data_IF_969844194142
#
_entry.id   IF_969844194142
#
_cell.length_a   1.000
_cell.length_b   1.000
_cell.length_c   1.000
_cell.angle_alpha   90.00
_cell.angle_beta   90.00
_cell.angle_gamma   90.00
#
_symmetry.space_group_name_H-M   'P 1'
#
loop_
_entity.id
_entity.type
_entity.pdbx_description
1 polymer ?
#
# COMPACT_ATOMS: atom_id res chain seq x y z
N UNK A 1 -13.05 -20.30 17.41
CA UNK A 1 -11.73 -21.16 16.84
C UNK A 1 -11.04 -20.66 16.00
N UNK A 2 -11.64 -21.99 14.57
CA UNK A 2 -11.25 -21.72 13.24
C UNK A 2 -11.62 -20.41 12.73
N UNK A 3 -13.03 -19.79 12.77
CA UNK A 3 -13.35 -18.32 12.03
C UNK A 3 -12.42 -17.22 12.03
N UNK A 4 -12.07 -17.05 13.70
CA UNK A 4 -10.77 -15.96 13.64
C UNK A 4 -9.20 -16.40 13.26
N UNK A 5 -8.93 -17.67 12.77
CA UNK A 5 -7.69 -17.35 12.33
C UNK A 5 -7.66 -17.53 10.66
N UNK A 6 -9.05 -18.10 10.05
CA UNK A 6 -9.50 -18.05 8.54
C UNK A 6 -9.61 -16.02 7.99
N UNK A 7 -9.79 -15.36 9.21
CA UNK A 7 -10.31 -13.84 9.15
C UNK A 7 -8.97 -12.88 9.32
N UNK A 8 -8.06 -13.44 10.34
CA UNK A 8 -6.77 -13.24 10.46
C UNK A 8 -5.54 -13.40 9.15
N UNK A 9 -5.91 -14.39 8.83
CA UNK A 9 -5.04 -14.84 7.79
C UNK A 9 -5.38 -14.31 6.37
N UNK A 10 -6.86 -13.96 6.02
CA UNK A 10 -7.17 -13.04 4.84
C UNK A 10 -6.86 -11.63 5.02
N UNK A 11 -6.92 -11.61 6.11
CA UNK A 11 -6.25 -10.25 6.79
C UNK A 11 -4.98 -9.14 6.10
N UNK A 12 -3.90 -10.93 6.76
CA UNK A 12 -2.48 -10.96 6.34
C UNK A 12 -2.25 -10.64 4.72
N UNK A 13 -3.19 -11.97 4.02
CA UNK A 13 -2.76 -11.66 2.69
C UNK A 13 -3.27 -10.90 2.09
N UNK A 14 -4.66 -9.95 2.60
CA UNK A 14 -4.62 -8.48 1.74
C UNK A 14 -3.32 -7.94 1.89
N UNK A 15 -2.90 -7.70 3.37
CA UNK A 15 -1.56 -6.46 2.92
C UNK A 15 -0.36 -7.06 2.12
N UNK A 16 0.11 -8.13 2.36
CA UNK A 16 0.91 -8.62 1.47
C UNK A 16 0.52 -7.98 0.36
N UNK A 17 -0.45 -8.82 -0.54
CA UNK A 17 -0.92 -8.32 -1.71
C UNK A 17 -0.84 -6.94 -1.94
N UNK A 18 -1.48 -6.21 -0.89
CA UNK A 18 -0.82 -4.47 -1.25
C UNK A 18 0.31 -3.96 -1.50
N UNK A 19 1.36 -4.73 -0.56
CA UNK A 19 2.91 -4.56 -0.62
C UNK A 19 3.67 -4.69 -2.05
N UNK A 20 3.14 -5.89 -2.35
CA UNK A 20 3.43 -6.63 -3.17
C UNK A 20 3.20 -5.63 -4.87
N UNK A 21 1.73 -5.21 -4.73
CA UNK A 21 1.14 -3.90 -5.60
C UNK A 21 2.07 -2.82 -5.65
N UNK A 22 2.63 -2.33 -4.83
CA UNK A 22 3.01 -1.26 -4.25
C UNK A 22 4.81 -1.46 -5.08
N UNK A 23 5.45 -2.85 -4.70
CA UNK A 23 6.86 -3.04 -4.91
C UNK A 23 6.65 -2.81 -6.41
N UNK A 24 5.77 -3.92 -7.02
CA UNK A 24 5.74 -4.03 -8.41
C UNK A 24 5.56 -2.61 -8.73
N UNK A 25 4.78 -1.44 -8.74
CA UNK A 25 4.93 -0.46 -8.94
C UNK A 25 6.07 -0.05 -9.19
N UNK A 26 6.52 0.06 -7.83
CA UNK A 26 8.28 0.86 -7.98
C UNK A 26 9.39 -0.20 -8.76
N UNK A 27 9.05 -1.01 -9.76
CA UNK A 27 9.64 -1.74 -10.43
C UNK A 27 9.78 -1.68 -11.52
N UNK A 28 8.03 -1.31 -12.10
CA UNK A 28 7.76 -0.48 -13.36
C UNK A 28 8.27 0.77 -13.68
N UNK A 29 8.39 1.87 -12.66
CA UNK A 29 8.68 2.75 -12.36
C UNK A 29 10.27 2.97 -12.86
N UNK A 30 11.01 1.78 -12.16
CA UNK A 30 12.72 1.67 -12.26
C UNK A 30 12.95 1.11 -13.51
N UNK A 31 11.90 0.27 -14.45
CA UNK A 31 12.12 -0.07 -16.03
C UNK A 31 11.71 0.60 -16.13
N UNK A 32 11.41 1.64 -16.29
CA UNK A 32 10.11 2.75 -17.00
C UNK A 32 9.20 1.83 -18.06
N UNK A 33 8.74 1.13 -17.42
CA UNK A 33 7.31 0.28 -18.63
C UNK A 33 6.32 0.47 -17.69
N UNK A 34 5.71 1.77 -17.16
CA UNK A 34 4.50 2.36 -16.86
C UNK A 34 4.38 3.06 -18.09
N UNK A 35 3.00 2.24 -18.77
CA UNK A 35 2.10 2.82 -19.37
C UNK A 35 0.81 2.07 -19.68
N UNK A 36 0.04 2.88 -19.94
CA UNK A 36 -1.32 2.97 -20.20
C UNK A 36 -1.89 1.62 -20.76
N UNK A 37 -1.40 1.82 -22.26
CA UNK A 37 -1.74 0.34 -22.86
C UNK A 37 -1.48 -0.98 -22.42
N UNK A 38 -0.33 -1.38 -22.13
CA UNK A 38 -0.32 -2.80 -21.03
C UNK A 38 -1.90 -2.75 -19.95
N UNK A 39 -2.24 -3.68 -19.76
CA UNK A 39 -3.19 -4.04 -19.26
C UNK A 39 -3.47 -3.90 -18.31
N UNK A 40 -1.48 -5.01 -17.89
CA UNK A 40 -1.41 -5.10 -16.59
C UNK A 40 -0.31 -3.90 -15.78
N UNK A 41 0.31 -3.26 -16.51
CA UNK A 41 1.03 -2.15 -16.06
C UNK A 41 -0.54 -1.22 -15.66
N UNK A 42 -1.06 -1.01 -16.66
CA UNK A 42 -2.50 -0.26 -16.18
C UNK A 42 -3.37 -0.92 -14.89
N UNK A 43 -3.11 -2.07 -14.69
CA UNK A 43 -4.18 -2.77 -13.76
C UNK A 43 -3.39 -2.08 -12.27
N UNK A 44 -2.35 -2.15 -12.13
CA UNK A 44 -0.88 -1.95 -11.23
C UNK A 44 -1.22 -0.35 -10.79
N UNK A 45 -0.91 0.13 -11.58
CA UNK A 45 -1.20 1.59 -11.77
C UNK A 45 -2.26 2.25 -10.96
N UNK A 46 -3.50 1.36 -11.54
CA UNK A 46 -5.07 2.43 -10.84
C UNK A 46 -5.41 1.89 -9.71
N UNK A 47 -4.77 0.46 -9.38
CA UNK A 47 -5.11 -0.19 -8.53
C UNK A 47 -4.25 0.89 -7.19
N UNK A 48 -3.04 1.01 -7.35
CA UNK A 48 -1.98 1.70 -6.45
C UNK A 48 -1.95 3.11 -6.31
N UNK A 49 -2.68 3.49 -6.98
CA UNK A 49 -2.77 5.32 -7.25
C UNK A 49 -3.54 5.43 -6.06
N UNK A 50 -4.64 5.49 -5.84
CA UNK A 50 -5.31 5.78 -4.62
C UNK A 50 -4.71 5.56 -3.14
N UNK A 51 -3.58 4.89 -3.19
CA UNK A 51 -2.74 4.80 -1.91
C UNK A 51 -1.94 5.88 -1.88
N UNK A 52 -1.18 5.61 -3.35
CA UNK A 52 0.38 6.73 -3.15
C UNK A 52 -0.08 8.03 -3.17
N UNK A 53 -0.88 8.50 -4.07
CA UNK A 53 -1.76 9.66 -4.01
C UNK A 53 -1.68 10.81 -2.91
N UNK A 54 -2.13 10.58 -1.72
CA UNK A 54 -2.09 11.03 -0.51
C UNK A 54 -0.46 11.05 -0.24
N UNK A 55 0.22 10.21 0.02
CA UNK A 55 1.73 10.33 -0.06
C UNK A 55 2.38 11.50 -0.64
N UNK A 56 1.73 11.44 -2.03
CA UNK A 56 2.39 12.52 -3.14
C UNK A 56 2.28 13.64 -3.14
N UNK A 57 0.51 13.89 -2.10
CA UNK A 57 0.54 14.89 -1.62
C UNK A 57 0.90 15.60 -0.68
N UNK A 58 1.25 14.74 0.66
CA UNK A 58 2.30 14.98 1.11
C UNK A 58 3.70 15.15 1.18
N UNK A 59 4.12 14.86 0.32
CA UNK A 59 5.47 14.97 -0.02
C UNK A 59 5.79 16.19 -1.08
N UNK A 60 4.96 16.75 -2.14
CA UNK A 60 4.50 18.28 -2.47
C UNK A 60 4.87 19.10 -1.53
N UNK A 61 3.92 18.80 -0.40
CA UNK A 61 3.39 19.64 1.08
C UNK A 61 4.76 20.22 1.58
N UNK A 62 5.69 19.10 1.32
CA UNK A 62 6.74 19.30 2.63
C UNK A 62 8.12 20.07 1.72
N UNK A 63 8.58 20.86 2.02
CA UNK A 63 9.56 21.70 2.13
C UNK A 63 10.83 20.92 1.59
N UNK A 64 11.21 19.48 1.80
CA UNK A 64 12.23 18.78 1.52
C UNK A 64 11.86 17.94 0.39
N UNK A 65 10.48 17.48 0.15
CA UNK A 65 9.96 16.53 -0.88
C UNK A 65 9.49 17.58 -1.96
N UNK A 66 9.23 18.83 -2.30
CA UNK A 66 8.89 19.49 -2.84
C UNK A 66 9.80 19.65 -4.42
N UNK A 67 11.08 19.07 -3.68
CA UNK A 67 12.87 19.09 -4.68
C UNK A 67 13.02 18.07 -5.05
N UNK A 68 12.00 16.40 -4.72
CA UNK A 68 13.03 15.32 -5.03
C UNK A 68 12.02 15.10 -6.11
N UNK A 69 13.10 15.07 -7.16
CA UNK A 69 12.72 14.29 -8.66
C UNK A 69 12.36 13.39 -8.44
N UNK A 70 12.95 12.23 -7.12
CA UNK A 70 12.28 11.21 -6.98
C UNK A 70 11.07 10.53 -6.02
N UNK A 71 10.46 9.92 -6.77
CA UNK A 71 8.77 9.16 -6.22
C UNK A 71 9.18 9.36 -4.90
N UNK A 72 9.47 9.20 -3.58
CA UNK A 72 9.63 8.78 -2.31
C UNK A 72 7.95 8.15 -1.73
N UNK A 73 7.06 8.20 -2.33
CA UNK A 73 5.39 7.92 -1.70
C UNK A 73 5.26 6.09 -1.83
N UNK A 74 5.79 5.56 -2.48
CA UNK A 74 6.11 4.52 -2.30
C UNK A 74 6.43 3.69 -0.88
N UNK A 75 7.70 4.31 -1.12
CA UNK A 75 8.44 3.84 0.13
C UNK A 75 7.14 4.36 1.63
N UNK A 76 7.13 5.30 1.45
CA UNK A 76 6.32 6.36 2.63
C UNK A 76 4.85 5.31 2.72
N UNK A 77 4.50 4.90 1.88
CA UNK A 77 2.90 3.97 1.96
C UNK A 77 3.60 2.70 2.16
N UNK A 78 4.42 1.94 2.21
CA UNK A 78 4.73 1.11 2.73
C UNK A 78 5.21 0.87 4.28
N UNK A 79 5.72 1.94 4.32
CA UNK A 79 5.94 1.96 6.18
C UNK A 79 5.07 2.57 6.60
N UNK A 80 3.93 3.52 6.26
CA UNK A 80 2.95 3.62 6.63
C UNK A 80 2.17 2.35 7.05
N UNK A 81 1.80 2.07 5.89
CA UNK A 81 0.74 0.68 5.98
C UNK A 81 1.56 -0.25 7.15
N UNK A 82 2.41 -0.46 7.38
CA UNK A 82 2.97 -1.85 8.05
C UNK A 82 3.08 -1.79 9.06
N UNK A 83 3.85 -0.29 9.55
CA UNK A 83 3.91 0.22 11.07
C UNK A 83 2.93 0.82 11.81
N UNK A 84 1.40 1.65 10.95
CA UNK A 84 0.79 1.86 11.40
C UNK A 84 -0.65 1.53 10.88
N UNK A 85 -0.99 1.24 9.64
CA UNK A 85 -2.15 0.54 9.34
C UNK A 85 -2.52 -0.87 9.67
N UNK A 86 -1.56 -1.77 9.05
CA UNK A 86 -1.80 -3.18 10.03
C UNK A 86 -2.18 -3.88 11.32
N UNK A 87 -1.12 -2.79 12.14
CA UNK A 87 -1.25 -3.49 13.42
C UNK A 87 -2.55 -2.89 13.98
N UNK A 88 -2.96 -1.58 13.38
CA UNK A 88 -4.29 -1.26 14.32
C UNK A 88 -5.33 -1.83 13.62
N UNK A 89 -5.24 -2.60 12.31
CA UNK A 89 -6.10 -3.18 11.68
C UNK A 89 -6.25 -4.44 12.37
N UNK A 90 -5.66 -5.36 12.92
CA UNK A 90 -5.42 -6.66 12.90
C UNK A 90 -5.98 -6.33 14.67
N UNK A 91 -5.31 -5.18 15.38
CA UNK A 91 -6.08 -4.92 16.38
C UNK A 91 -7.46 -4.91 16.60
N UNK A 92 -8.09 -4.23 15.79
CA UNK A 92 -9.36 -3.40 15.29
C UNK A 92 -10.38 -4.64 15.11
N UNK A 93 -9.88 -5.52 14.38
CA UNK A 93 -10.36 -6.69 14.16
C UNK A 93 -10.56 -7.98 15.37
N UNK A 94 -9.25 -7.92 15.56
CA UNK A 94 -9.24 -8.50 17.19
C UNK A 94 -10.04 -8.38 18.44
N UNK A 95 -10.25 -7.13 18.87
CA UNK A 95 -11.52 -6.34 19.28
C UNK A 95 -12.93 -6.76 18.85
N UNK A 96 -13.05 -6.52 18.07
CA UNK A 96 -14.28 -6.78 17.33
C UNK A 96 -14.78 -8.37 17.88
N UNK A 97 -13.94 -9.47 17.42
CA UNK A 97 -14.16 -10.50 17.86
C UNK A 97 -13.92 -11.29 19.06
N UNK A 98 -13.67 -9.96 19.94
CA UNK A 98 -13.61 -10.39 21.18
C UNK A 98 -15.30 -10.43 21.67
N UNK A 99 -16.60 -9.69 21.31
CA UNK A 99 -17.65 -9.17 21.39
C UNK A 99 -18.53 -10.31 20.19
N UNK A 100 -18.02 -11.19 19.51
CA UNK A 100 -19.11 -12.23 18.71
C UNK A 100 -18.52 -13.15 19.77
#
# INVERSE_FOLDING_TARGET
MPVNFAILTALDYFFEVINWLILIRVILSLLRMENMSNPLSRFVIVTTEPILEPFRALQFRSSIGRNLMIDFSPVLAILVIQYLVRPLVFKLVLLLMRYI
#
